data_IF_146667357006
#
_entry.id   IF_146667357006
#
_cell.length_a   1.000
_cell.length_b   1.000
_cell.length_c   1.000
_cell.angle_alpha   90.00
_cell.angle_beta   90.00
_cell.angle_gamma   90.00
#
_symmetry.space_group_name_H-M   'P 1'
#
loop_
_entity.id
_entity.type
_entity.pdbx_description
1 polymer ?
#
# COMPACT_ATOMS: atom_id res chain seq x y z
N UNK A 1 74.11 23.89 -77.32
CA UNK A 1 73.47 22.58 -77.04
C UNK A 1 72.69 22.37 -75.73
N UNK A 2 71.57 22.39 -75.47
CA UNK A 2 71.35 21.28 -74.65
C UNK A 2 71.15 19.53 -75.27
N UNK A 3 71.18 18.36 -74.53
CA UNK A 3 70.24 17.30 -74.79
C UNK A 3 69.38 17.09 -73.52
N UNK A 4 68.05 16.29 -73.86
CA UNK A 4 67.63 15.07 -73.01
C UNK A 4 66.38 15.58 -72.01
N UNK A 5 65.22 15.26 -71.62
CA UNK A 5 64.20 14.01 -72.16
C UNK A 5 63.08 14.45 -71.26
N UNK A 6 62.39 13.78 -71.60
CA UNK A 6 61.36 12.87 -70.49
C UNK A 6 59.95 13.43 -69.41
N UNK A 7 58.99 13.29 -70.03
CA UNK A 7 57.79 13.00 -69.41
C UNK A 7 57.74 12.35 -68.38
N UNK A 8 56.37 11.89 -67.67
CA UNK A 8 55.81 11.86 -66.86
C UNK A 8 54.55 12.49 -65.77
N UNK A 9 53.61 12.88 -65.93
CA UNK A 9 52.67 12.87 -65.08
C UNK A 9 52.10 13.06 -63.81
N UNK A 10 51.64 13.71 -62.70
CA UNK A 10 51.80 13.82 -61.38
C UNK A 10 49.98 13.90 -61.34
N UNK A 11 49.41 14.79 -61.94
CA UNK A 11 47.92 15.61 -61.49
C UNK A 11 46.68 14.81 -61.26
N UNK A 12 47.08 13.25 -61.91
CA UNK A 12 45.58 12.22 -62.35
C UNK A 12 45.01 11.41 -60.91
N UNK A 13 46.66 11.60 -60.09
CA UNK A 13 46.16 10.30 -58.97
C UNK A 13 45.69 10.34 -57.93
N UNK A 14 45.15 11.87 -57.71
CA UNK A 14 44.51 12.24 -55.86
C UNK A 14 43.01 12.72 -56.15
N UNK A 15 42.52 13.11 -57.09
CA UNK A 15 41.34 13.32 -57.37
C UNK A 15 40.31 11.79 -57.39
N UNK A 16 40.52 10.80 -58.06
CA UNK A 16 39.84 9.38 -57.73
C UNK A 16 39.60 8.69 -56.54
N UNK A 17 40.58 9.26 -55.08
CA UNK A 17 40.59 8.70 -54.22
C UNK A 17 38.95 9.55 -53.24
N UNK A 18 39.09 10.57 -53.22
CA UNK A 18 38.52 11.25 -52.69
C UNK A 18 36.96 11.02 -53.32
N UNK A 19 36.89 11.30 -54.41
CA UNK A 19 35.62 10.56 -54.71
C UNK A 19 34.83 9.05 -54.23
N UNK A 20 35.88 8.10 -54.53
CA UNK A 20 35.19 7.08 -53.37
C UNK A 20 34.57 7.00 -52.19
N UNK A 21 35.95 7.87 -51.83
CA UNK A 21 35.99 7.99 -50.06
C UNK A 21 34.31 8.76 -49.75
N UNK A 22 33.97 10.01 -50.47
CA UNK A 22 32.86 10.69 -50.29
C UNK A 22 31.46 9.75 -50.80
N UNK A 23 31.68 8.68 -51.72
CA UNK A 23 30.36 7.78 -51.64
C UNK A 23 30.36 6.76 -50.51
N UNK A 24 31.54 6.57 -49.96
CA UNK A 24 31.17 5.40 -49.20
C UNK A 24 30.65 5.96 -47.76
N UNK A 25 31.19 7.64 -47.55
CA UNK A 25 31.28 7.96 -45.99
C UNK A 25 29.13 8.24 -46.44
N UNK A 26 28.87 8.67 -47.72
CA UNK A 26 27.49 8.99 -47.49
C UNK A 26 26.54 7.50 -47.60
N UNK A 27 27.08 6.22 -47.96
CA UNK A 27 26.51 5.40 -47.37
C UNK A 27 26.52 4.97 -46.10
N UNK A 28 27.78 5.64 -45.49
CA UNK A 28 27.80 5.23 -43.74
C UNK A 28 26.58 6.11 -43.14
N UNK A 29 26.44 7.37 -43.96
CA UNK A 29 25.71 8.58 -43.30
C UNK A 29 23.98 7.82 -43.42
N UNK A 30 23.66 7.01 -44.77
CA UNK A 30 22.73 6.72 -44.90
C UNK A 30 22.29 5.83 -43.98
N UNK A 31 22.83 4.43 -43.83
CA UNK A 31 22.85 3.67 -42.75
C UNK A 31 22.82 3.95 -41.34
N UNK A 32 23.80 5.25 -40.61
CA UNK A 32 23.50 5.71 -39.79
C UNK A 32 22.44 6.30 -39.29
N UNK A 33 21.61 6.68 -40.30
CA UNK A 33 20.01 7.16 -40.56
C UNK A 33 19.08 6.45 -40.20
N UNK A 34 18.83 5.37 -40.79
CA UNK A 34 17.94 4.29 -40.44
C UNK A 34 18.70 3.48 -39.37
N UNK A 35 19.64 3.03 -38.90
CA UNK A 35 19.64 2.49 -37.50
C UNK A 35 19.47 3.97 -36.62
N UNK A 36 19.46 5.31 -36.62
CA UNK A 36 18.72 6.05 -35.97
C UNK A 36 17.21 6.21 -35.74
N UNK A 37 16.52 5.75 -36.77
CA UNK A 37 15.24 5.74 -37.28
C UNK A 37 14.68 4.60 -36.70
N UNK A 38 15.60 3.71 -36.44
CA UNK A 38 15.09 2.44 -35.90
C UNK A 38 14.91 2.47 -34.20
N UNK A 39 15.85 2.80 -33.99
CA UNK A 39 16.58 2.89 -32.54
C UNK A 39 15.17 4.12 -31.45
N UNK A 40 15.31 4.81 -32.95
CA UNK A 40 13.77 5.97 -32.02
C UNK A 40 12.58 5.12 -32.17
N UNK A 41 12.04 4.30 -32.90
CA UNK A 41 11.00 3.85 -33.34
C UNK A 41 11.06 2.70 -32.18
N UNK A 42 12.00 2.28 -31.71
CA UNK A 42 12.48 1.56 -29.93
C UNK A 42 12.12 2.05 -28.99
N UNK A 43 12.31 3.28 -29.14
CA UNK A 43 12.37 4.47 -27.92
C UNK A 43 10.68 5.03 -27.57
N UNK A 44 9.56 4.61 -28.61
CA UNK A 44 8.62 5.18 -28.43
C UNK A 44 7.84 4.04 -27.23
N UNK A 45 8.61 2.73 -27.42
CA UNK A 45 8.04 2.16 -26.14
C UNK A 45 8.25 3.01 -24.79
N UNK A 46 8.60 3.96 -24.34
CA UNK A 46 8.32 4.59 -23.08
C UNK A 46 7.43 4.58 -22.80
N UNK A 47 7.20 3.74 -21.99
CA UNK A 47 5.93 3.59 -21.08
C UNK A 47 5.62 4.69 -20.05
N UNK A 48 4.33 5.67 -20.79
CA UNK A 48 3.93 6.77 -20.60
C UNK A 48 3.31 6.31 -18.60
N UNK A 49 4.25 6.22 -17.50
CA UNK A 49 3.96 5.92 -16.63
C UNK A 49 2.89 7.25 -16.31
N UNK A 50 1.43 7.09 -16.21
CA UNK A 50 1.07 7.73 -16.12
C UNK A 50 1.50 8.56 -14.53
N UNK A 51 1.46 9.32 -14.62
CA UNK A 51 1.97 10.55 -13.26
C UNK A 51 0.21 10.00 -12.04
N UNK A 52 0.74 9.14 -11.27
CA UNK A 52 0.10 8.68 -10.36
C UNK A 52 -0.54 10.20 -9.40
N UNK A 53 -1.00 11.12 -9.47
CA UNK A 53 -1.65 12.12 -8.89
C UNK A 53 -1.69 11.56 -7.01
N UNK A 54 -0.50 11.13 -7.10
CA UNK A 54 -0.36 11.16 -5.06
C UNK A 54 -0.38 12.28 -4.59
N UNK A 55 -1.92 12.91 -4.04
CA UNK A 55 -1.66 14.24 -3.20
C UNK A 55 -0.30 14.32 -2.41
N UNK A 56 0.54 14.98 -2.60
CA UNK A 56 1.66 15.72 -1.82
C UNK A 56 0.80 15.87 -0.25
N UNK A 57 0.83 15.10 0.25
CA UNK A 57 0.98 15.21 2.05
C UNK A 57 1.60 16.00 2.58
N UNK A 58 1.45 17.33 3.20
CA UNK A 58 2.74 17.36 4.32
C UNK A 58 3.14 17.03 5.63
N UNK A 59 4.16 16.41 5.64
CA UNK A 59 4.80 15.77 6.65
C UNK A 59 4.20 16.01 8.07
N UNK A 60 4.01 17.07 8.27
CA UNK A 60 3.60 17.78 9.52
C UNK A 60 1.74 17.82 9.65
N UNK A 61 1.80 17.47 8.26
CA UNK A 61 -0.17 17.37 8.61
C UNK A 61 -0.40 16.22 9.89
N UNK A 62 -1.29 16.84 10.16
CA UNK A 62 -2.06 16.02 11.93
C UNK A 62 -2.92 15.09 10.59
N UNK A 63 -2.83 13.53 11.33
CA UNK A 63 -4.08 12.63 10.64
C UNK A 63 -4.55 11.91 12.11
N UNK A 64 -6.03 11.83 11.80
CA UNK A 64 -6.40 11.01 12.93
C UNK A 64 -6.59 9.38 12.96
N UNK A 65 -6.11 8.83 14.10
CA UNK A 65 -5.55 7.30 13.47
C UNK A 65 -6.68 7.36 14.75
N UNK A 66 -7.12 5.92 15.10
CA UNK A 66 -8.41 5.27 15.26
C UNK A 66 -7.71 3.73 15.67
N UNK A 67 -7.23 3.27 17.42
CA UNK A 67 -7.33 2.34 17.76
C UNK A 67 -8.47 1.24 17.27
N UNK A 68 -8.23 0.25 17.01
CA UNK A 68 -9.41 -1.02 16.51
C UNK A 68 -8.92 -2.13 17.24
N UNK A 69 -7.85 -2.12 18.49
CA UNK A 69 -7.38 -3.33 19.49
C UNK A 69 -8.21 -2.48 20.31
N UNK A 70 -8.39 -4.25 20.84
CA UNK A 70 -8.76 -4.15 22.07
C UNK A 70 -7.58 -4.45 23.50
N UNK A 71 -7.10 -3.31 23.79
CA UNK A 71 -6.01 -3.30 24.60
C UNK A 71 -5.27 -2.12 24.39
N UNK A 72 -3.63 -2.34 24.95
CA UNK A 72 -3.05 -1.29 24.49
C UNK A 72 -2.25 -1.84 23.68
N UNK A 73 -2.35 -0.65 22.60
CA UNK A 73 -1.96 -0.78 21.13
C UNK A 73 -0.39 0.47 20.96
N UNK A 74 1.11 0.19 21.22
CA UNK A 74 2.15 0.55 21.05
C UNK A 74 2.43 0.67 19.44
N UNK A 75 2.46 1.90 18.84
CA UNK A 75 2.94 2.26 17.51
C UNK A 75 4.41 2.54 17.85
N UNK A 76 5.09 2.52 17.34
CA UNK A 76 6.60 2.81 17.35
C UNK A 76 7.68 3.76 16.33
N UNK A 77 7.73 4.97 16.02
CA UNK A 77 8.53 5.52 15.09
C UNK A 77 9.79 5.07 15.16
N UNK A 78 10.44 5.35 13.59
CA UNK A 78 12.48 5.31 13.44
C UNK A 78 12.85 5.54 14.79
N UNK A 79 12.67 7.06 14.86
CA UNK A 79 13.18 7.74 16.13
C UNK A 79 13.01 7.11 17.52
N UNK A 80 12.67 6.11 17.66
CA UNK A 80 11.65 5.52 18.99
C UNK A 80 10.80 6.20 19.66
N UNK A 81 10.04 7.15 19.32
CA UNK A 81 9.01 7.48 19.63
C UNK A 81 7.71 6.37 19.88
N UNK A 82 7.17 5.80 20.63
CA UNK A 82 6.31 5.50 21.14
C UNK A 82 4.74 6.03 20.82
N UNK A 83 3.85 6.15 20.62
CA UNK A 83 2.30 6.27 20.32
C UNK A 83 1.49 5.16 20.93
N UNK A 84 0.85 5.40 22.31
CA UNK A 84 0.01 4.74 22.78
C UNK A 84 -1.12 4.91 22.99
N UNK A 85 -1.68 4.06 22.32
CA UNK A 85 -3.62 3.95 22.56
C UNK A 85 -3.64 2.69 23.65
N UNK A 86 -4.58 3.56 24.53
CA UNK A 86 -4.83 2.80 25.90
C UNK A 86 -6.47 2.22 25.49
N UNK A 87 -7.18 2.50 24.61
CA UNK A 87 -8.26 1.52 24.44
C UNK A 87 -8.49 1.33 22.83
N UNK A 88 -9.49 0.33 23.12
CA UNK A 88 -10.47 0.12 21.50
C UNK A 88 -11.07 1.82 21.40
N UNK A 89 -10.80 2.08 20.04
CA UNK A 89 -11.77 3.48 19.62
C UNK A 89 -11.06 4.36 20.27
N UNK A 90 -10.10 4.24 20.76
CA UNK A 90 -9.35 5.64 21.06
C UNK A 90 -8.67 6.56 19.87
N UNK A 91 -8.65 7.50 19.99
CA UNK A 91 -8.39 8.57 18.63
C UNK A 91 -7.02 9.29 18.97
N UNK A 92 -5.59 9.55 18.50
CA UNK A 92 -5.21 10.23 18.30
C UNK A 92 -4.77 10.97 17.40
N UNK A 93 -4.32 12.15 16.92
CA UNK A 93 -3.48 12.49 15.90
C UNK A 93 -2.37 12.53 15.94
N UNK A 94 -1.41 11.88 14.76
CA UNK A 94 -0.62 11.66 14.62
C UNK A 94 -0.03 12.88 13.40
N UNK A 95 1.57 12.86 12.94
CA UNK A 95 1.67 13.38 11.84
C UNK A 95 1.85 12.36 11.14
N UNK A 96 1.83 13.41 9.48
CA UNK A 96 2.12 12.19 8.68
C UNK A 96 3.15 11.14 8.30
N UNK A 97 3.80 12.17 8.59
CA UNK A 97 5.78 11.41 8.86
C UNK A 97 5.66 10.69 9.83
N UNK A 98 5.61 10.57 11.12
CA UNK A 98 5.55 9.44 12.06
C UNK A 98 4.58 8.49 11.45
N UNK A 99 3.54 8.52 10.96
CA UNK A 99 2.48 7.57 10.28
C UNK A 99 3.05 6.75 9.29
N UNK A 100 3.73 7.24 8.47
CA UNK A 100 4.67 6.29 7.37
C UNK A 100 5.63 6.27 8.03
N UNK A 101 6.45 6.29 9.24
CA UNK A 101 7.73 5.65 9.51
C UNK A 101 6.60 3.99 9.96
N UNK A 102 5.37 4.58 10.95
CA UNK A 102 5.09 3.62 11.74
C UNK A 102 4.55 2.47 10.30
N UNK A 103 3.73 2.99 9.41
CA UNK A 103 3.79 1.75 8.73
C UNK A 103 4.83 1.36 7.53
N UNK A 104 5.65 1.73 7.43
CA UNK A 104 6.58 1.10 7.01
C UNK A 104 7.94 0.00 8.14
N UNK A 105 7.54 0.51 9.62
CA UNK A 105 7.88 -0.40 10.33
C UNK A 105 7.27 -1.46 10.87
N UNK A 106 5.55 -1.47 10.91
CA UNK A 106 5.14 -1.96 11.52
C UNK A 106 3.85 -2.81 10.31
N UNK A 107 4.39 -2.70 9.16
CA UNK A 107 2.91 -2.64 8.33
C UNK A 107 2.34 -3.63 8.54
N UNK A 108 2.35 -4.81 9.25
CA UNK A 108 1.02 -5.66 9.71
C UNK A 108 0.20 -5.29 10.54
N UNK A 109 0.82 -4.42 11.55
CA UNK A 109 -0.47 -3.51 11.99
C UNK A 109 -1.60 -3.25 11.25
N UNK A 110 -0.77 -1.94 10.13
CA UNK A 110 -1.65 -1.37 9.51
C UNK A 110 -3.11 -1.65 8.16
N UNK A 111 -1.63 -3.41 7.52
CA UNK A 111 -2.67 -3.96 7.17
C UNK A 111 -3.42 -4.97 7.55
N UNK A 112 -3.66 -5.14 9.13
CA UNK A 112 -4.29 -6.44 9.58
C UNK A 112 -5.42 -5.50 10.12
N UNK A 113 -5.25 -4.29 10.10
CA UNK A 113 -6.22 -3.52 10.78
C UNK A 113 -6.36 -3.08 12.38
N UNK A 114 -5.23 -3.34 12.53
CA UNK A 114 -4.52 -2.92 14.27
C UNK A 114 -5.32 -1.56 15.33
N UNK A 115 -5.14 -0.33 13.85
CA UNK A 115 -5.74 0.76 13.27
C UNK A 115 -6.34 1.62 12.72
N UNK A 116 -7.29 2.35 12.34
CA UNK A 116 -7.46 2.93 10.89
C UNK A 116 -7.35 4.37 10.95
N UNK A 117 -6.83 4.72 9.88
CA UNK A 117 -6.60 6.40 9.45
C UNK A 117 -7.80 6.55 8.80
N UNK A 118 -8.08 7.86 9.42
CA UNK A 118 -9.54 8.25 9.09
C UNK A 118 -9.01 9.98 8.52
N UNK A 119 -7.71 8.95 7.05
CA UNK A 119 -7.88 10.46 6.11
C UNK A 119 -7.38 9.50 4.45
N UNK A 120 -7.96 9.67 3.67
CA UNK A 120 -8.18 9.01 2.40
C UNK A 120 -7.31 9.26 1.46
N UNK A 121 -6.74 10.51 1.38
CA UNK A 121 -5.49 10.85 0.47
C UNK A 121 -3.86 10.21 1.56
N UNK A 122 -4.43 10.00 3.10
CA UNK A 122 -3.21 8.93 3.80
C UNK A 122 -3.39 8.04 3.45
N UNK A 123 -4.67 7.14 3.38
CA UNK A 123 -4.36 5.75 3.25
C UNK A 123 -3.87 5.21 1.52
N UNK A 124 -4.36 6.12 0.86
CA UNK A 124 -3.82 5.99 -0.51
C UNK A 124 -2.66 6.24 -0.89
N UNK A 125 -1.71 7.86 -0.12
CA UNK A 125 -0.19 7.60 -0.27
C UNK A 125 1.03 6.69 0.51
N UNK A 126 -0.35 5.88 1.55
CA UNK A 126 0.71 5.19 2.45
C UNK A 126 0.25 3.19 1.52
N UNK A 127 -0.03 3.00 0.52
CA UNK A 127 -0.57 2.12 -0.60
C UNK A 127 -1.49 1.02 0.30
N UNK A 128 -2.34 1.67 1.16
CA UNK A 128 -3.03 0.85 2.29
C UNK A 128 -4.35 0.54 1.53
N UNK A 129 -4.71 0.97 0.52
CA UNK A 129 -6.03 0.84 -0.42
C UNK A 129 -6.52 -0.26 -0.35
N UNK A 130 -5.81 -1.50 -0.91
CA UNK A 130 -6.04 -2.73 -0.90
C UNK A 130 -6.21 -3.46 0.59
N UNK A 131 -5.79 -3.21 1.57
CA UNK A 131 -5.69 -3.78 2.56
C UNK A 131 -6.91 -3.01 3.20
N UNK A 132 -7.49 -1.81 3.36
CA UNK A 132 -8.85 -0.96 3.31
C UNK A 132 -10.27 -1.74 3.05
N UNK A 133 -9.76 -2.50 1.99
CA UNK A 133 -10.96 -3.42 1.17
C UNK A 133 -11.79 -4.39 2.52
N UNK A 134 -10.78 -5.07 3.46
CA UNK A 134 -11.07 -5.72 4.61
C UNK A 134 -11.10 -5.10 5.46
N UNK A 135 -10.85 -3.75 5.73
CA UNK A 135 -11.10 -3.55 6.99
C UNK A 135 -12.47 -2.64 7.71
N UNK A 136 -12.91 -2.99 8.04
CA UNK A 136 -14.73 -2.15 8.47
C UNK A 136 -14.00 -1.15 9.86
N UNK A 137 -15.00 -0.20 9.76
CA UNK A 137 -14.95 0.67 10.86
C UNK A 137 -15.19 0.18 12.11
N UNK A 138 -14.80 1.05 13.02
CA UNK A 138 -15.35 0.61 14.56
C UNK A 138 -16.92 0.86 14.93
N UNK A 139 -17.15 1.61 14.13
CA UNK A 139 -19.07 1.39 14.14
C UNK A 139 -19.26 0.52 14.42
N UNK A 140 -19.16 -0.26 13.00
CA UNK A 140 -19.44 -1.38 12.63
C UNK A 140 -18.59 -2.99 13.25
N UNK A 141 -17.84 -2.83 13.81
CA UNK A 141 -17.38 -3.65 14.96
C UNK A 141 -18.33 -3.35 16.22
N UNK A 142 -18.54 -1.79 16.73
CA UNK A 142 -19.40 -2.14 17.93
C UNK A 142 -20.80 -2.78 17.79
N UNK A 143 -21.40 -2.45 16.68
CA UNK A 143 -22.80 -3.00 16.23
C UNK A 143 -22.92 -3.73 15.69
N UNK A 144 -21.93 -5.01 15.44
CA UNK A 144 -21.80 -5.98 14.36
C UNK A 144 -23.40 -6.94 14.65
N UNK A 145 -23.42 -7.18 15.67
CA UNK A 145 -24.85 -7.88 16.47
C UNK A 145 -26.22 -7.30 16.38
N UNK A 146 -25.99 -5.91 15.77
CA UNK A 146 -27.56 -5.33 15.11
C UNK A 146 -27.85 -5.63 14.08
N UNK A 147 -26.80 -6.19 13.13
CA UNK A 147 -27.15 -6.09 11.71
C UNK A 147 -27.64 -7.33 11.16
N UNK A 148 -28.04 -7.93 9.98
CA UNK A 148 -28.67 -9.18 9.65
C UNK A 148 -27.68 -9.93 9.70
N UNK A 149 -27.98 -11.18 9.85
CA UNK A 149 -26.97 -12.29 9.42
C UNK A 149 -26.22 -12.49 8.41
N UNK A 150 -27.10 -12.28 7.20
CA UNK A 150 -26.48 -12.27 5.82
C UNK A 150 -25.23 -11.38 5.57
N UNK A 151 -25.18 -9.91 6.38
CA UNK A 151 -24.72 -8.70 6.28
C UNK A 151 -23.41 -9.37 7.55
N UNK A 152 -23.50 -9.80 8.44
CA UNK A 152 -22.56 -10.46 9.33
C UNK A 152 -21.81 -11.38 8.80
N UNK A 153 -22.20 -12.21 8.72
CA UNK A 153 -21.44 -13.45 7.45
C UNK A 153 -20.35 -12.67 6.28
N UNK A 154 -21.22 -11.83 5.88
CA UNK A 154 -20.24 -11.11 4.77
C UNK A 154 -18.99 -10.55 5.38
N UNK A 155 -19.73 -9.48 6.76
CA UNK A 155 -18.54 -8.71 7.20
C UNK A 155 -17.43 -10.09 7.98
N UNK A 156 -17.50 -11.11 8.23
CA UNK A 156 -16.79 -11.51 9.25
C UNK A 156 -15.93 -12.96 8.38
N UNK A 157 -16.50 -12.48 7.04
CA UNK A 157 -16.09 -13.66 5.83
C UNK A 157 -14.47 -13.12 5.21
N UNK A 158 -14.88 -11.54 4.82
CA UNK A 158 -13.99 -10.80 4.04
C UNK A 158 -12.98 -10.13 4.77
N UNK A 159 -13.28 -10.08 6.20
CA UNK A 159 -12.47 -8.58 7.12
C UNK A 159 -11.57 -9.86 7.35
N UNK A 160 -9.97 -9.04 8.44
CA UNK A 160 -8.85 -9.90 8.55
C UNK A 160 -9.03 -10.30 9.56
N UNK A 161 -8.43 -11.29 10.13
CA UNK A 161 -8.20 -11.98 12.02
C UNK A 161 -8.16 -10.89 12.91
N UNK A 162 -7.41 -10.04 12.62
CA UNK A 162 -7.42 -8.81 13.79
C UNK A 162 -8.43 -7.88 13.98
N UNK A 163 -9.32 -8.07 12.91
CA UNK A 163 -10.93 -7.38 13.02
C UNK A 163 -11.73 -8.42 13.66
N UNK A 164 -11.61 -9.66 12.93
CA UNK A 164 -12.32 -11.13 14.00
C UNK A 164 -12.35 -11.07 15.40
N UNK A 165 -11.11 -10.83 16.07
CA UNK A 165 -10.65 -10.69 17.24
C UNK A 165 -11.55 -9.43 18.00
N UNK A 166 -11.23 -7.98 17.24
CA UNK A 166 -11.76 -7.16 17.58
C UNK A 166 -13.33 -7.27 17.90
N UNK A 167 -13.82 -7.88 16.87
CA UNK A 167 -15.21 -8.20 17.09
C UNK A 167 -15.75 -8.99 18.38
N UNK A 168 -14.95 -10.32 18.75
CA UNK A 168 -15.11 -11.42 19.40
C UNK A 168 -14.62 -10.51 20.76
N UNK A 169 -13.84 -9.74 20.99
CA UNK A 169 -13.34 -8.87 21.90
C UNK A 169 -14.58 -8.05 22.74
N UNK A 170 -15.28 -7.30 21.38
CA UNK A 170 -16.18 -6.18 21.69
C UNK A 170 -17.91 -7.14 22.34
N UNK A 171 -17.56 -8.75 21.61
CA UNK A 171 -19.30 -9.37 22.16
C UNK A 171 -18.88 -9.35 23.54
N UNK A 172 -17.63 -10.59 24.15
CA UNK A 172 -16.90 -10.42 25.50
C UNK A 172 -17.35 -9.35 26.11
N UNK A 173 -16.50 -8.35 25.97
CA UNK A 173 -17.27 -7.20 26.76
C UNK A 173 -18.47 -6.63 26.82
N UNK A 174 -19.87 -6.94 25.64
CA UNK A 174 -21.01 -6.32 26.23
C UNK A 174 -21.56 -7.50 26.47
N UNK A 175 -21.03 -9.09 26.67
CA UNK A 175 -21.64 -9.88 27.60
C UNK A 175 -21.78 -10.02 28.59
N UNK A 176 -19.98 -9.81 29.17
CA UNK A 176 -19.69 -9.20 30.41
C UNK A 176 -20.38 -8.03 31.42
N UNK A 177 -20.83 -7.03 30.29
CA UNK A 177 -21.28 -5.65 30.90
C UNK A 177 -22.69 -5.73 31.21
N UNK A 178 -23.43 -7.09 30.80
CA UNK A 178 -25.06 -7.32 30.69
C UNK A 178 -25.85 -6.56 30.04
N UNK A 179 -24.38 -6.23 28.76
CA UNK A 179 -25.99 -4.99 27.38
C UNK A 179 -26.85 -5.92 27.32
N UNK A 180 -28.14 -5.43 27.46
CA UNK A 180 -29.50 -5.93 26.14
C UNK A 180 -29.15 -6.56 24.93
N UNK A 181 -28.37 -5.46 24.49
CA UNK A 181 -28.01 -5.40 22.86
C UNK A 181 -27.39 -7.36 22.87
N UNK A 182 -26.29 -7.50 23.80
CA UNK A 182 -26.02 -9.27 23.90
C UNK A 182 -26.69 -10.04 24.16
N UNK A 183 -27.86 -10.30 24.44
CA UNK A 183 -28.69 -10.96 25.34
C UNK A 183 -29.68 -11.92 24.18
N UNK A 184 -29.42 -11.92 22.54
CA UNK A 184 -29.91 -12.44 22.00
C UNK A 184 -28.72 -13.90 21.75
N UNK A 185 -29.07 -14.49 22.35
CA UNK A 185 -27.79 -15.75 22.13
C UNK A 185 -27.97 -16.76 20.77
N UNK A 186 -29.18 -16.79 20.02
CA UNK A 186 -28.82 -17.33 18.92
C UNK A 186 -28.24 -16.31 17.85
N UNK A 187 -27.89 -15.04 17.83
CA UNK A 187 -27.16 -14.02 17.34
C UNK A 187 -25.49 -14.33 17.70
N UNK A 188 -25.41 -14.71 18.88
CA UNK A 188 -23.89 -14.57 19.60
C UNK A 188 -23.80 -16.22 18.85
N UNK A 189 -24.41 -17.47 18.74
CA UNK A 189 -24.01 -18.40 18.68
C UNK A 189 -23.92 -18.84 17.02
N UNK A 190 -24.80 -17.99 15.97
CA UNK A 190 -24.54 -17.77 14.82
C UNK A 190 -23.34 -17.20 14.91
N UNK A 191 -22.71 -16.23 15.18
CA UNK A 191 -21.23 -15.43 14.98
C UNK A 191 -20.15 -16.63 15.61
N UNK A 192 -20.43 -16.86 16.27
CA UNK A 192 -19.37 -18.30 17.29
C UNK A 192 -19.43 -19.39 16.28
N UNK A 193 -20.38 -19.55 15.32
CA UNK A 193 -20.23 -20.74 14.17
C UNK A 193 -19.54 -20.45 13.02
N UNK A 194 -19.59 -19.06 12.69
CA UNK A 194 -18.69 -18.38 11.40
C UNK A 194 -17.38 -18.54 12.09
N UNK A 195 -16.63 -17.97 13.21
CA UNK A 195 -15.31 -17.92 13.47
C UNK A 195 -14.96 -19.34 13.84
N UNK A 196 -16.10 -20.77 14.10
CA UNK A 196 -15.26 -21.64 14.88
C UNK A 196 -15.30 -21.08 16.49
N UNK A 197 -15.85 -20.40 17.56
CA UNK A 197 -15.09 -20.26 18.53
C UNK A 197 -16.68 -20.08 19.40
N UNK A 198 -16.47 -20.62 20.88
CA UNK A 198 -17.82 -20.76 21.47
C UNK A 198 -17.72 -19.41 22.34
N UNK A 199 -18.37 -18.37 21.97
CA UNK A 199 -18.52 -16.68 22.81
C UNK A 199 -18.78 -16.52 24.30
N UNK A 200 -19.15 -17.47 24.60
CA UNK A 200 -20.02 -17.16 25.82
C UNK A 200 -18.87 -17.86 26.69
N UNK A 201 -18.71 -19.00 25.88
CA UNK A 201 -17.42 -20.26 26.96
C UNK A 201 -16.22 -18.95 27.47
N UNK A 202 -16.24 -18.45 26.41
CA UNK A 202 -14.87 -17.35 26.11
C UNK A 202 -15.26 -16.18 26.94
N UNK A 203 -16.99 -15.46 27.27
CA UNK A 203 -17.20 -14.48 28.04
C UNK A 203 -16.62 -15.12 29.77
N UNK A 204 -16.87 -16.35 29.92
CA UNK A 204 -17.63 -17.07 31.41
C UNK A 204 -15.56 -16.96 31.41
N UNK A 205 -14.79 -17.80 30.81
CA UNK A 205 -13.88 -17.58 31.37
C UNK A 205 -12.73 -16.24 31.64
N UNK A 206 -13.30 -15.47 30.72
CA UNK A 206 -12.55 -13.85 31.20
C UNK A 206 -13.31 -13.55 32.46
N UNK A 207 -14.26 -13.52 32.64
CA UNK A 207 -15.10 -13.31 33.88
C UNK A 207 -14.06 -13.69 35.15
N UNK A 208 -14.14 -14.74 34.96
CA UNK A 208 -13.50 -16.12 36.20
C UNK A 208 -11.82 -15.17 36.41
N UNK A 209 -11.25 -14.76 35.59
CA UNK A 209 -9.72 -14.14 35.17
C UNK A 209 -9.75 -12.97 36.42
N UNK A 210 -10.59 -12.01 36.16
CA UNK A 210 -11.19 -10.38 36.85
C UNK A 210 -11.41 -10.25 37.78
N UNK A 211 -11.93 -11.32 38.92
CA UNK A 211 -12.36 -11.78 40.12
C UNK A 211 -11.39 -12.45 40.88
N UNK A 212 -10.32 -12.36 40.49
CA UNK A 212 -9.04 -13.25 41.33
C UNK A 212 -8.15 -11.68 41.58
#
# INVERSE_FOLDING_TARGET
>A
MPRKKNEVDIETMEGIDYAKENEKLKEEIEQLKKMIEELRKEKENIIDIPESTVSEIPLNKLIKVVSLFHGILNLITNSGKVITFNHFGAIKPITFGDLMEICDRQKRLAEEGYFMILDKDAVEALYLTEAYKKIVSKEVIENIITLPEEKIKEILENTTDAIKESIIDTIIKGINAGDIRYLDKNKIYFIGQILGKDLFKMAEDVKVYNVQ
#
